data_IF_648582822693
#
_entry.id   IF_648582822693
#
_cell.length_a   1.000
_cell.length_b   1.000
_cell.length_c   1.000
_cell.angle_alpha   90.00
_cell.angle_beta   90.00
_cell.angle_gamma   90.00
#
_symmetry.space_group_name_H-M   'P 1'
#
loop_
_entity.id
_entity.type
_entity.pdbx_description
1 polymer ?
#
# COMPACT_ATOMS: atom_id res chain seq x y z
N UNK A 1 0.98 16.58 -15.83
CA UNK A 1 1.60 17.43 -14.47
C UNK A 1 1.48 16.02 -13.82
N UNK A 2 2.43 15.71 -12.77
CA UNK A 2 3.04 14.69 -12.07
C UNK A 2 1.80 14.42 -11.61
N UNK A 3 1.31 13.33 -11.24
CA UNK A 3 0.43 12.55 -10.50
C UNK A 3 0.42 12.98 -8.72
N UNK A 4 -0.47 13.11 -7.70
CA UNK A 4 0.04 13.10 -6.54
C UNK A 4 0.37 12.05 -5.79
N UNK A 5 1.21 11.53 -5.49
CA UNK A 5 2.13 10.44 -4.65
C UNK A 5 1.00 10.09 -3.39
N UNK A 6 0.64 8.87 -3.35
CA UNK A 6 -0.11 8.28 -2.30
C UNK A 6 0.16 7.47 -1.51
N UNK A 7 0.49 6.94 -0.09
CA UNK A 7 0.44 5.75 0.32
C UNK A 7 -0.47 5.51 0.68
N UNK A 8 -0.51 4.04 0.54
CA UNK A 8 -1.59 3.01 1.39
C UNK A 8 -1.61 1.71 2.41
N UNK A 9 -1.58 2.51 3.33
CA UNK A 9 -1.48 1.57 4.68
C UNK A 9 -2.47 0.58 4.43
N UNK A 10 -2.20 -0.74 4.49
CA UNK A 10 -3.07 -1.92 4.94
C UNK A 10 -2.26 -2.71 5.58
N UNK A 11 -3.11 -2.96 6.85
CA UNK A 11 -3.27 -3.42 7.97
C UNK A 11 -2.78 -4.77 7.78
N UNK A 12 -1.74 -5.73 8.06
CA UNK A 12 -1.73 -7.59 7.89
C UNK A 12 -1.62 -7.91 9.06
N UNK A 13 -2.29 -9.15 9.28
CA UNK A 13 -2.11 -10.36 10.22
C UNK A 13 -1.63 -11.23 10.24
N UNK A 14 -0.59 -11.71 10.76
CA UNK A 14 0.22 -13.30 10.54
C UNK A 14 -1.17 -14.38 10.44
N UNK A 15 -0.93 -15.35 9.43
CA UNK A 15 -1.99 -16.23 9.90
C UNK A 15 -1.45 -17.81 10.65
N UNK A 16 0.09 -17.70 10.50
CA UNK A 16 0.61 -18.38 11.56
C UNK A 16 0.71 -17.94 13.08
N UNK A 17 0.65 -16.78 13.05
CA UNK A 17 1.07 -15.89 14.65
C UNK A 17 -0.41 -15.06 14.96
N UNK A 18 -1.00 -15.18 15.27
CA UNK A 18 -1.95 -13.75 14.89
C UNK A 18 -1.99 -12.68 16.05
N UNK A 19 -0.96 -13.07 16.79
CA UNK A 19 -0.63 -12.06 17.79
C UNK A 19 0.66 -10.88 16.99
N UNK A 20 0.72 -11.32 15.91
CA UNK A 20 1.59 -10.44 15.04
C UNK A 20 0.76 -10.14 13.95
N UNK A 21 0.90 -8.62 14.44
CA UNK A 21 0.38 -7.76 13.42
C UNK A 21 1.28 -6.76 12.47
N UNK A 22 0.97 -6.79 11.17
CA UNK A 22 1.91 -5.82 10.37
C UNK A 22 1.14 -4.47 9.97
N UNK A 23 1.86 -3.95 8.85
CA UNK A 23 0.94 -2.88 8.28
C UNK A 23 2.20 -3.69 6.96
N UNK A 24 1.38 -3.48 5.70
CA UNK A 24 1.80 -3.21 4.31
C UNK A 24 1.41 -2.30 3.69
N UNK A 25 2.69 -1.37 3.42
CA UNK A 25 2.69 0.30 3.12
C UNK A 25 2.98 -0.21 1.05
N UNK A 26 1.88 0.65 0.74
CA UNK A 26 1.93 0.65 -0.38
C UNK A 26 1.87 2.04 -1.15
N UNK A 27 3.10 2.58 -1.99
CA UNK A 27 3.12 3.88 -2.10
C UNK A 27 3.12 3.80 -3.93
N UNK A 28 2.96 5.04 -4.43
CA UNK A 28 2.93 5.41 -5.72
C UNK A 28 1.54 6.62 -6.03
N UNK A 29 2.05 7.14 -7.42
CA UNK A 29 1.31 8.42 -7.88
C UNK A 29 -0.14 7.54 -8.66
N UNK A 30 -1.31 8.53 -7.61
CA UNK A 30 -2.39 8.11 -8.38
C UNK A 30 -3.23 9.56 -8.43
N UNK A 31 -4.55 9.63 -8.83
CA UNK A 31 -5.21 10.56 -8.99
C UNK A 31 -6.13 11.10 -7.98
N UNK A 32 -6.82 9.84 -6.93
CA UNK A 32 -7.35 9.90 -6.10
C UNK A 32 -6.59 8.99 -4.94
N UNK A 33 -7.17 9.15 -3.68
CA UNK A 33 -7.51 8.58 -2.52
C UNK A 33 -7.81 6.70 -2.58
N UNK A 34 -9.55 6.79 -3.64
CA UNK A 34 -9.91 5.81 -3.87
C UNK A 34 -9.15 4.88 -5.13
N UNK A 35 -8.45 5.42 -5.85
CA UNK A 35 -7.52 5.16 -6.97
C UNK A 35 -6.66 4.70 -6.08
N UNK A 36 -5.78 5.24 -5.65
CA UNK A 36 -4.99 4.77 -4.91
C UNK A 36 -4.80 3.50 -4.08
N UNK A 37 -6.22 2.83 -3.61
CA UNK A 37 -6.61 2.00 -2.89
C UNK A 37 -6.79 0.49 -3.53
N UNK A 38 -7.69 1.10 -4.95
CA UNK A 38 -7.77 0.32 -5.83
C UNK A 38 -6.63 -0.17 -6.51
N UNK A 39 -5.66 0.28 -7.05
CA UNK A 39 -4.33 0.03 -7.52
C UNK A 39 -3.33 -0.97 -6.41
N UNK A 40 -3.38 -0.36 -5.33
CA UNK A 40 -2.68 -1.51 -4.44
C UNK A 40 -3.52 -2.87 -4.29
N UNK A 41 -4.55 -2.58 -4.36
CA UNK A 41 -5.35 -3.97 -4.28
C UNK A 41 -5.18 -4.68 -5.52
N UNK A 42 -4.88 -4.02 -6.93
CA UNK A 42 -4.74 -4.78 -7.93
C UNK A 42 -2.79 -5.34 -7.98
N UNK A 43 -2.45 -4.69 -7.38
CA UNK A 43 -0.95 -4.71 -7.29
C UNK A 43 -0.25 -6.26 -6.24
N UNK A 44 -1.41 -5.28 -5.14
CA UNK A 44 -1.19 -7.08 -4.07
C UNK A 44 -1.90 -8.35 -4.53
N UNK A 45 -3.10 -8.38 -5.66
CA UNK A 45 -3.46 -9.21 -6.00
C UNK A 45 -2.64 -9.97 -7.10
N UNK A 46 -2.11 -9.33 -8.16
CA UNK A 46 -1.08 -9.29 -9.23
C UNK A 46 0.86 -10.47 -8.41
N UNK A 47 0.92 -9.69 -7.37
CA UNK A 47 1.80 -10.16 -6.34
C UNK A 47 1.74 -11.50 -5.45
N UNK A 48 0.48 -11.52 -5.27
CA UNK A 48 0.06 -12.88 -4.74
C UNK A 48 -0.76 -13.81 -5.67
N UNK A 49 -0.83 -13.90 -7.13
CA UNK A 49 -0.89 -14.74 -7.96
C UNK A 49 1.12 -14.55 -8.50
N UNK A 50 1.78 -13.92 -8.29
CA UNK A 50 3.13 -14.36 -8.83
C UNK A 50 3.99 -14.95 -7.57
N UNK A 51 3.56 -14.77 -6.64
CA UNK A 51 3.93 -15.78 -4.69
C UNK A 51 3.08 -17.18 -5.57
N UNK A 52 2.42 -17.32 -5.70
CA UNK A 52 1.44 -18.19 -6.09
C UNK A 52 1.59 -19.49 -7.16
N UNK A 53 2.53 -18.64 -8.05
CA UNK A 53 3.04 -19.15 -9.15
C UNK A 53 4.51 -19.66 -9.13
N UNK A 54 4.72 -19.37 -7.68
CA UNK A 54 6.53 -19.32 -7.70
C UNK A 54 7.69 -18.29 -8.32
N UNK A 55 6.97 -17.22 -8.61
CA UNK A 55 7.55 -16.20 -9.34
C UNK A 55 8.11 -15.44 -8.60
N UNK A 56 9.02 -14.17 -8.73
CA UNK A 56 10.18 -13.35 -8.13
C UNK A 56 8.56 -12.08 -8.13
N UNK A 57 8.39 -11.57 -6.66
CA UNK A 57 7.49 -10.72 -6.95
C UNK A 57 7.91 -9.41 -7.60
N UNK A 58 6.94 -8.51 -8.70
CA UNK A 58 7.72 -7.51 -9.32
C UNK A 58 7.57 -6.51 -8.40
N UNK A 59 9.24 -6.11 -7.78
CA UNK A 59 9.47 -5.18 -7.16
C UNK A 59 8.87 -3.40 -6.85
N UNK A 60 8.21 -3.33 -8.54
CA UNK A 60 8.02 -2.02 -8.79
C UNK A 60 7.73 -2.17 -10.20
N UNK A 61 5.48 -1.96 -10.76
CA UNK A 61 5.22 -1.57 -11.73
C UNK A 61 6.04 -0.50 -12.33
N UNK A 62 6.25 -0.51 -13.92
CA UNK A 62 6.27 1.42 -13.92
C UNK A 62 5.16 1.80 -13.60
N UNK A 63 4.07 1.70 -13.59
CA UNK A 63 3.49 2.95 -13.00
C UNK A 63 3.34 3.28 -11.20
N UNK A 64 5.13 2.63 -11.24
CA UNK A 64 5.13 3.11 -9.92
C UNK A 64 5.25 2.73 -8.24
N UNK A 65 4.06 2.25 -8.42
CA UNK A 65 3.47 1.10 -7.63
C UNK A 65 4.10 0.12 -7.70
N UNK A 66 4.52 -0.96 -6.13
CA UNK A 66 5.18 -1.54 -5.93
C UNK A 66 4.59 -2.21 -4.02
N UNK A 67 4.79 -3.58 -4.16
CA UNK A 67 4.15 -4.30 -3.01
C UNK A 67 5.77 -5.04 -2.69
N UNK A 68 6.64 -3.84 -1.91
CA UNK A 68 7.88 -4.49 -1.37
C UNK A 68 7.34 -4.80 -0.02
N UNK A 69 7.73 -6.08 0.15
CA UNK A 69 8.21 -7.03 1.10
C UNK A 69 6.72 -7.90 1.12
N UNK A 70 6.00 -7.93 0.49
CA UNK A 70 5.24 -8.56 0.24
C UNK A 70 5.71 -10.16 1.18
N UNK A 71 4.76 -10.36 2.27
CA UNK A 71 4.63 -11.94 2.91
C UNK A 71 4.28 -13.17 2.95
N UNK A 72 4.22 -14.09 2.04
CA UNK A 72 3.80 -15.35 2.65
C UNK A 72 2.91 -15.61 3.91
N UNK A 73 1.75 -15.66 4.04
CA UNK A 73 1.16 -16.27 5.21
C UNK A 73 0.71 -15.04 6.45
N UNK A 74 0.57 -13.45 5.55
CA UNK A 74 -0.47 -12.90 6.00
C UNK A 74 -1.19 -11.85 5.28
N UNK A 75 -2.42 -12.48 5.95
CA UNK A 75 -3.83 -12.02 5.52
C UNK A 75 -4.02 -9.66 5.49
N UNK A 76 -4.08 -9.28 4.38
CA UNK A 76 -4.30 -7.95 4.16
C UNK A 76 -5.90 -7.61 4.95
N UNK A 77 -5.78 -7.02 5.95
CA UNK A 77 -7.44 -6.47 6.21
C UNK A 77 -7.36 -4.79 5.17
N UNK A 78 -8.07 -5.72 4.21
CA UNK A 78 -8.51 -4.15 3.25
C UNK A 78 -9.08 -3.30 3.81
N UNK A 79 -10.47 -3.52 4.81
CA UNK A 79 -11.13 -3.03 5.20
C UNK A 79 -10.98 -1.40 6.08
N UNK A 80 -9.77 -2.23 6.94
CA UNK A 80 -8.97 -1.37 7.67
C UNK A 80 -8.09 -0.39 6.88
N UNK A 81 -7.89 -0.66 5.48
CA UNK A 81 -6.77 0.06 4.84
C UNK A 81 -7.45 1.24 4.80
N UNK A 82 -5.91 2.39 4.87
CA UNK A 82 -5.54 3.65 5.20
C UNK A 82 -5.30 4.58 3.70
N UNK A 83 -5.69 4.82 3.13
CA UNK A 83 -4.73 5.66 2.23
C UNK A 83 -4.51 7.14 2.59
N UNK A 84 -3.08 7.27 2.75
CA UNK A 84 -2.32 9.38 2.54
C UNK A 84 -2.66 9.11 1.49
N UNK A 85 -2.51 10.71 1.18
CA UNK A 85 -1.31 11.88 0.39
C UNK A 85 -0.63 11.38 1.34
N UNK A 86 0.70 10.80 0.16
CA UNK A 86 2.01 11.02 0.60
C UNK A 86 2.62 12.66 0.63
N UNK A 87 2.90 13.02 1.66
CA UNK A 87 3.27 14.34 2.50
C UNK A 87 4.61 14.32 2.69
N UNK A 88 5.11 14.82 1.64
CA UNK A 88 7.06 14.44 2.33
C UNK A 88 7.13 14.91 3.71
N UNK A 89 8.28 14.10 4.50
CA UNK A 89 8.22 14.47 6.01
C UNK A 89 9.51 15.65 5.64
N UNK A 90 9.75 16.34 4.59
CA UNK A 90 10.82 17.35 5.19
C UNK A 90 10.04 18.55 4.44
N UNK A 91 8.66 18.59 3.55
CA UNK A 91 7.90 19.60 3.17
C UNK A 91 6.94 19.98 4.74
N UNK A 92 7.81 21.22 4.81
CA UNK A 92 7.12 22.28 6.08
C UNK A 92 5.36 22.49 5.73
N UNK A 93 5.14 22.32 4.80
CA UNK A 93 3.85 22.35 4.96
C UNK A 93 3.05 21.14 6.03
N UNK A 94 2.94 20.98 7.06
CA UNK A 94 1.83 21.26 7.96
C UNK A 94 0.80 22.30 7.94
N UNK A 95 0.04 21.95 6.82
CA UNK A 95 -1.67 22.55 7.19
C UNK A 95 -2.01 21.49 7.91
N UNK A 96 -1.96 21.58 9.28
CA UNK A 96 -2.92 21.17 10.13
C UNK A 96 -4.46 20.71 9.74
N UNK A 97 -4.81 19.75 8.93
CA UNK A 97 -6.76 19.76 9.32
C UNK A 97 -7.06 19.59 10.83
N UNK A 98 -6.91 20.46 11.58
CA UNK A 98 -7.35 20.45 12.43
C UNK A 98 -8.77 21.51 12.15
N UNK A 99 -10.12 21.03 11.39
CA UNK A 99 -11.08 22.17 11.36
C UNK A 99 -12.40 21.25 12.08
N UNK A 100 -13.04 22.00 12.69
CA UNK A 100 -13.49 21.58 13.99
C UNK A 100 -15.23 21.22 13.80
#
# INVERSE_FOLDING_TARGET
MPLPFFEVDVPIKSTDQPDRRGVHVFTGPADSRSSAVRIAHEVYDAARAAQEAGLEIPGKRPDGWGARGYRPGWEPDWLSATAGRWNDPYSWLRVSDFDL
#
